data_IF_529653660387
#
_entry.id   IF_529653660387
#
_cell.length_a   1.000
_cell.length_b   1.000
_cell.length_c   1.000
_cell.angle_alpha   90.00
_cell.angle_beta   90.00
_cell.angle_gamma   90.00
#
_symmetry.space_group_name_H-M   'P 1'
#
loop_
_entity.id
_entity.type
_entity.pdbx_description
1 polymer ?
#
# COMPACT_ATOMS: atom_id res chain seq x y z
N UNK A 1 23.53 -30.32 20.08
CA UNK A 1 22.39 -31.63 20.11
C UNK A 1 22.13 -31.91 18.69
N UNK A 2 21.35 -33.16 18.16
CA UNK A 2 21.46 -33.51 16.81
C UNK A 2 20.13 -33.33 16.58
N UNK A 3 19.51 -32.53 17.16
CA UNK A 3 17.76 -32.11 17.08
C UNK A 3 17.29 -31.19 15.77
N UNK A 4 18.40 -30.42 15.17
CA UNK A 4 17.98 -29.51 14.27
C UNK A 4 18.78 -30.04 12.80
N UNK A 5 18.99 -31.29 13.04
CA UNK A 5 19.35 -31.93 11.78
C UNK A 5 18.09 -32.21 10.80
N UNK A 6 16.74 -33.04 11.73
CA UNK A 6 15.83 -33.76 11.83
C UNK A 6 14.55 -32.49 11.24
N UNK A 7 14.33 -31.23 11.62
CA UNK A 7 13.64 -30.40 11.62
C UNK A 7 13.38 -30.39 9.60
N UNK A 8 12.35 -31.03 9.29
CA UNK A 8 12.24 -30.74 7.75
C UNK A 8 11.59 -29.85 7.41
N UNK A 9 13.09 -28.64 7.08
CA UNK A 9 12.94 -27.49 6.01
C UNK A 9 12.07 -28.16 4.97
N UNK A 10 11.95 -27.25 4.39
CA UNK A 10 11.44 -27.52 2.79
C UNK A 10 12.69 -26.63 2.46
N UNK A 11 12.77 -27.13 1.49
CA UNK A 11 13.81 -26.88 0.52
C UNK A 11 13.70 -25.82 -0.56
N UNK A 12 12.51 -25.42 -0.55
CA UNK A 12 11.80 -24.02 -1.30
C UNK A 12 11.91 -22.91 -0.24
N UNK A 13 11.85 -23.05 0.84
CA UNK A 13 11.70 -21.40 1.61
C UNK A 13 12.92 -20.51 1.68
N UNK A 14 12.94 -19.78 0.89
CA UNK A 14 14.20 -18.56 1.28
C UNK A 14 13.84 -18.40 2.75
N UNK A 15 15.10 -18.37 3.44
CA UNK A 15 15.10 -17.85 4.49
C UNK A 15 15.99 -16.67 4.72
N UNK A 16 15.64 -15.13 4.96
CA UNK A 16 16.33 -14.16 4.51
C UNK A 16 17.73 -14.58 5.85
N UNK A 17 18.67 -14.09 5.77
CA UNK A 17 20.25 -13.89 6.75
C UNK A 17 20.20 -12.64 7.17
N UNK A 18 19.98 -11.54 6.59
CA UNK A 18 20.33 -10.65 6.49
C UNK A 18 19.86 -9.24 6.32
N UNK A 19 19.96 -8.40 6.80
CA UNK A 19 18.75 -7.01 6.67
C UNK A 19 18.91 -7.17 5.02
N UNK A 20 19.67 -7.06 4.13
CA UNK A 20 20.21 -7.22 2.77
C UNK A 20 18.83 -8.05 2.06
N UNK A 21 18.98 -8.75 2.37
CA UNK A 21 18.34 -9.92 2.07
C UNK A 21 16.58 -9.99 2.48
N UNK A 22 16.60 -9.42 3.69
CA UNK A 22 15.29 -9.19 4.01
C UNK A 22 14.22 -7.60 3.60
N UNK A 23 15.57 -7.18 2.79
CA UNK A 23 14.60 -5.69 2.09
C UNK A 23 14.46 -6.51 0.56
N UNK A 24 15.23 -7.47 0.22
CA UNK A 24 15.18 -7.51 -1.55
C UNK A 24 13.57 -8.84 -1.49
N UNK A 25 13.12 -9.39 -0.04
CA UNK A 25 12.26 -10.05 0.50
C UNK A 25 11.14 -9.32 0.28
N UNK A 26 11.19 -8.04 1.32
CA UNK A 26 10.33 -7.12 1.42
C UNK A 26 10.03 -6.38 -0.23
N UNK A 27 10.92 -6.09 -0.97
CA UNK A 27 10.39 -5.87 -2.39
C UNK A 27 9.75 -6.74 -3.15
N UNK A 28 10.21 -7.60 -2.94
CA UNK A 28 9.17 -8.90 -3.99
C UNK A 28 7.95 -8.91 -3.37
N UNK A 29 7.41 -8.90 -2.39
CA UNK A 29 6.66 -9.56 -1.61
C UNK A 29 5.61 -8.22 -1.10
N UNK A 30 6.01 -7.40 -1.20
CA UNK A 30 5.26 -6.08 -0.73
C UNK A 30 4.91 -4.64 -1.16
N UNK A 31 6.01 -4.56 -2.32
CA UNK A 31 6.08 -3.64 -3.00
C UNK A 31 4.95 -4.50 -4.66
N UNK A 32 4.30 -3.15 -4.60
CA UNK A 32 3.62 -3.34 -5.81
C UNK A 32 4.49 -3.59 -7.08
N UNK A 33 4.02 -4.94 -8.02
CA UNK A 33 5.07 -4.74 -9.19
C UNK A 33 4.14 -4.83 -10.61
N UNK A 34 4.70 -3.91 -11.59
CA UNK A 34 3.90 -3.69 -12.67
C UNK A 34 3.90 -5.01 -14.09
N UNK A 35 5.12 -6.03 -13.43
CA UNK A 35 5.40 -7.28 -14.52
C UNK A 35 4.17 -8.42 -13.97
N UNK A 36 3.43 -8.20 -12.83
CA UNK A 36 2.38 -9.58 -12.77
C UNK A 36 1.14 -8.81 -12.65
N UNK A 37 0.83 -7.83 -13.49
CA UNK A 37 -0.61 -7.17 -13.25
C UNK A 37 -1.16 -6.83 -12.21
N UNK A 38 -0.16 -6.29 -11.08
CA UNK A 38 -0.95 -6.14 -9.77
C UNK A 38 -1.10 -4.79 -9.47
N UNK A 39 -1.73 -3.79 -10.70
CA UNK A 39 -2.19 -2.69 -10.18
C UNK A 39 -3.65 -3.08 -9.79
N UNK A 40 -3.17 -3.09 -8.63
CA UNK A 40 -4.50 -3.46 -7.68
C UNK A 40 -5.73 -2.37 -8.42
N UNK A 41 -6.08 -0.99 -8.77
CA UNK A 41 -6.78 -0.11 -9.01
C UNK A 41 -6.73 0.91 -10.59
N UNK A 42 -6.23 -0.17 -11.51
CA UNK A 42 -6.41 0.93 -12.52
C UNK A 42 -6.83 1.98 -12.87
N UNK A 43 -8.20 1.39 -12.60
CA UNK A 43 -9.79 2.61 -13.03
C UNK A 43 -9.56 3.76 -12.49
N UNK A 44 -9.12 3.61 -11.15
CA UNK A 44 -8.96 5.10 -10.26
C UNK A 44 -8.43 6.02 -11.22
N UNK A 45 -8.17 6.65 -11.91
CA UNK A 45 -7.45 7.72 -12.89
C UNK A 45 -9.12 7.81 -13.34
N UNK A 46 -10.09 7.02 -13.75
CA UNK A 46 -11.17 7.44 -14.82
C UNK A 46 -12.20 7.57 -13.73
N UNK A 47 -12.49 7.55 -12.47
CA UNK A 47 -13.17 8.41 -12.19
C UNK A 47 -12.42 9.89 -10.95
N UNK A 48 -11.68 10.23 -11.97
CA UNK A 48 -11.02 11.46 -11.67
C UNK A 48 -11.86 12.36 -12.82
N UNK A 49 -12.07 14.08 -12.13
CA UNK A 49 -12.43 15.03 -13.28
C UNK A 49 -11.09 15.49 -13.80
N UNK A 50 -10.17 15.01 -13.73
CA UNK A 50 -8.85 15.69 -14.31
C UNK A 50 -8.72 14.54 -16.00
N UNK A 51 -9.70 13.45 -15.80
CA UNK A 51 -9.63 13.15 -17.21
C UNK A 51 -10.84 13.33 -18.10
N UNK A 52 -10.35 14.16 -19.66
CA UNK A 52 -11.26 14.60 -20.51
C UNK A 52 -11.00 13.31 -21.53
N UNK A 53 -12.16 12.57 -22.55
CA UNK A 53 -12.56 11.96 -23.17
C UNK A 53 -12.51 13.13 -24.53
N UNK A 54 -11.35 13.13 -25.45
CA UNK A 54 -11.31 13.66 -26.83
C UNK A 54 -11.67 12.54 -28.10
N UNK A 55 -12.85 12.92 -28.45
CA UNK A 55 -13.26 12.37 -29.47
C UNK A 55 -12.42 12.75 -31.34
N UNK A 56 -11.48 11.56 -31.43
CA UNK A 56 -10.44 11.69 -32.68
C UNK A 56 -11.22 11.32 -33.99
N UNK A 57 -10.82 11.10 -34.70
CA UNK A 57 -11.33 10.94 -35.97
C UNK A 57 -10.54 9.43 -36.38
N UNK A 58 -10.36 8.88 -35.26
CA UNK A 58 -9.42 7.09 -35.35
C UNK A 58 -10.95 6.23 -35.87
N UNK A 59 -10.28 5.57 -36.68
CA UNK A 59 -11.38 4.38 -37.34
C UNK A 59 -10.99 3.35 -35.81
N UNK A 60 -11.94 3.20 -35.32
CA UNK A 60 -12.36 2.45 -33.80
C UNK A 60 -12.20 1.65 -34.64
N UNK A 61 -11.05 0.37 -34.00
CA UNK A 61 -11.47 -1.08 -34.87
C UNK A 61 -12.21 -1.61 -32.78
N UNK A 62 -12.89 -2.62 -33.47
CA UNK A 62 -13.94 -3.55 -32.06
C UNK A 62 -12.56 -3.42 -30.69
N UNK A 63 -11.65 -3.80 -30.67
CA UNK A 63 -10.87 -3.20 -29.47
C UNK A 63 -11.16 -2.28 -28.76
N UNK A 64 -10.80 -1.04 -29.78
CA UNK A 64 -11.22 0.63 -29.35
C UNK A 64 -12.43 0.61 -29.04
N UNK A 65 -13.21 -0.30 -29.23
CA UNK A 65 -14.29 0.27 -28.92
C UNK A 65 -15.12 -0.47 -27.71
N UNK A 66 -14.82 -1.72 -27.44
CA UNK A 66 -14.36 -2.19 -25.63
C UNK A 66 -13.57 -1.58 -25.10
N UNK A 67 -12.95 -0.96 -25.57
CA UNK A 67 -11.63 -0.47 -24.46
C UNK A 67 -12.67 1.02 -23.91
N UNK A 68 -13.37 2.01 -25.60
CA UNK A 68 -14.16 2.89 -24.78
C UNK A 68 -14.92 2.80 -23.86
N UNK A 69 -15.85 1.64 -24.16
CA UNK A 69 -17.14 1.35 -23.27
C UNK A 69 -16.09 1.09 -22.10
N UNK A 70 -15.72 0.63 -21.55
CA UNK A 70 -15.05 0.03 -20.54
C UNK A 70 -14.76 1.19 -19.89
N UNK A 71 -13.94 2.26 -20.11
CA UNK A 71 -13.62 3.40 -20.03
C UNK A 71 -14.84 4.15 -19.64
N UNK A 72 -15.52 4.35 -20.40
CA UNK A 72 -16.73 5.12 -20.17
C UNK A 72 -17.48 5.02 -18.86
N UNK A 73 -17.86 3.91 -18.92
CA UNK A 73 -18.80 3.51 -17.51
C UNK A 73 -18.20 3.80 -16.64
N UNK A 74 -16.91 3.39 -16.38
CA UNK A 74 -16.13 3.89 -15.23
C UNK A 74 -16.11 5.56 -14.94
N UNK A 75 -15.73 6.01 -16.03
CA UNK A 75 -15.72 7.28 -16.27
C UNK A 75 -17.40 8.38 -15.59
N UNK A 76 -18.08 7.57 -16.10
CA UNK A 76 -19.67 8.42 -15.84
C UNK A 76 -20.26 7.27 -14.17
N UNK A 77 -19.52 7.12 -13.65
CA UNK A 77 -20.22 6.29 -12.50
C UNK A 77 -21.23 5.14 -12.95
N UNK A 78 -21.18 4.45 -14.21
CA UNK A 78 -22.51 3.41 -14.14
C UNK A 78 -22.91 2.25 -12.48
N UNK A 79 -23.81 2.31 -12.56
CA UNK A 79 -23.60 0.93 -11.25
C UNK A 79 -23.21 -0.74 -11.98
N UNK A 80 -23.03 -0.56 -13.01
CA UNK A 80 -22.83 -2.08 -13.63
C UNK A 80 -21.00 -1.87 -13.77
N UNK A 81 -20.59 -0.93 -13.64
CA UNK A 81 -19.01 -0.40 -14.41
C UNK A 81 -18.41 -1.79 -14.06
N UNK A 82 -18.10 -2.22 -13.42
CA UNK A 82 -17.40 -3.29 -12.97
C UNK A 82 -17.65 -4.46 -13.71
N UNK A 83 -19.13 -4.90 -14.41
CA UNK A 83 -19.47 -5.46 -15.12
C UNK A 83 -19.03 -5.16 -16.43
N UNK A 84 -19.23 -3.92 -17.08
CA UNK A 84 -18.57 -4.09 -17.89
C UNK A 84 -17.37 -3.81 -18.45
N UNK A 85 -16.25 -3.36 -17.37
CA UNK A 85 -15.12 -3.42 -17.89
C UNK A 85 -15.01 -5.00 -18.10
N UNK A 86 -15.84 -6.01 -17.04
CA UNK A 86 -15.30 -7.72 -17.17
C UNK A 86 -15.26 -7.93 -18.19
N UNK A 87 -16.46 -8.06 -19.18
CA UNK A 87 -17.18 -8.07 -20.57
C UNK A 87 -15.96 -7.93 -21.40
N UNK A 88 -15.60 -6.84 -21.56
CA UNK A 88 -14.37 -5.97 -22.27
C UNK A 88 -13.14 -6.09 -22.27
N UNK A 89 -13.18 -7.41 -21.34
CA UNK A 89 -12.02 -8.09 -21.26
C UNK A 89 -10.80 -7.32 -20.52
N UNK A 90 -11.28 -6.32 -18.98
CA UNK A 90 -10.71 -6.18 -18.23
C UNK A 90 -10.98 -7.12 -16.68
N UNK A 91 -10.27 -7.59 -16.24
CA UNK A 91 -10.71 -8.54 -14.93
C UNK A 91 -10.41 -7.33 -13.89
N UNK A 92 -11.69 -7.81 -13.43
CA UNK A 92 -11.57 -7.17 -11.98
C UNK A 92 -10.20 -8.17 -11.11
N UNK A 93 -9.80 -7.35 -10.14
CA UNK A 93 -8.68 -7.93 -9.63
C UNK A 93 -8.99 -8.02 -8.05
N UNK A 94 -9.27 -8.58 -7.10
CA UNK A 94 -9.46 -9.07 -6.00
C UNK A 94 -8.67 -8.11 -5.28
N UNK A 95 -9.38 -6.41 -5.00
CA UNK A 95 -8.51 -5.92 -4.42
C UNK A 95 -8.31 -5.64 -2.54
N UNK A 96 -9.19 -6.62 -1.89
CA UNK A 96 -9.21 -7.13 -0.54
C UNK A 96 -8.14 -8.28 -0.99
N UNK A 97 -7.97 -9.08 -1.64
CA UNK A 97 -7.04 -10.62 -1.54
C UNK A 97 -5.66 -9.50 -1.88
N UNK A 98 -5.75 -8.57 -2.63
CA UNK A 98 -4.17 -8.13 -3.10
C UNK A 98 -3.60 -7.11 -2.33
N UNK A 99 -4.37 -6.44 -1.81
CA UNK A 99 -3.62 -5.73 0.00
C UNK A 99 -3.57 -6.42 1.07
N UNK A 100 -4.28 -7.59 1.41
CA UNK A 100 -3.93 -8.38 2.30
C UNK A 100 -2.76 -9.41 1.78
N UNK A 101 -2.44 -9.70 0.92
CA UNK A 101 -1.09 -10.52 0.53
C UNK A 101 0.20 -9.16 0.70
N UNK A 102 -0.28 -8.05 0.08
CA UNK A 102 1.16 -6.84 -0.03
C UNK A 102 1.46 -6.42 1.64
N UNK A 103 0.22 -7.07 2.77
CA UNK A 103 0.04 -6.19 4.05
C UNK A 103 1.05 -7.75 4.79
N UNK A 104 0.75 -9.07 4.48
CA UNK A 104 1.66 -10.10 4.65
C UNK A 104 2.80 -10.26 4.48
N UNK A 105 3.43 -9.91 3.13
CA UNK A 105 5.10 -9.64 3.04
C UNK A 105 5.38 -8.68 3.32
N UNK A 106 4.59 -7.28 4.36
CA UNK A 106 5.64 -6.24 5.01
C UNK A 106 5.33 -7.01 6.59
N UNK A 107 4.24 -7.61 7.03
CA UNK A 107 4.64 -8.52 8.30
C UNK A 107 5.62 -9.63 7.95
N UNK A 108 5.63 -10.22 7.39
CA UNK A 108 6.72 -10.98 7.25
C UNK A 108 8.27 -10.37 7.60
N UNK A 109 8.56 -9.20 6.85
CA UNK A 109 9.60 -8.47 6.85
C UNK A 109 9.67 -8.01 8.23
N UNK A 110 8.64 -7.46 8.61
CA UNK A 110 8.60 -6.92 10.58
C UNK A 110 8.83 -8.31 11.60
N UNK A 111 8.25 -9.39 11.21
CA UNK A 111 8.13 -10.67 12.04
C UNK A 111 9.47 -11.09 12.26
N UNK A 112 10.20 -11.23 11.20
CA UNK A 112 11.74 -11.91 10.66
C UNK A 112 12.89 -11.01 11.51
N UNK A 113 12.79 -10.03 11.52
CA UNK A 113 14.03 -8.67 11.49
C UNK A 113 15.21 -8.87 12.68
N UNK A 114 14.42 -9.22 13.64
CA UNK A 114 14.72 -9.85 14.65
C UNK A 114 15.92 -10.63 14.97
N UNK A 115 15.52 -11.89 13.72
CA UNK A 115 16.59 -12.79 13.88
C UNK A 115 17.50 -12.84 12.58
N UNK A 116 17.18 -11.62 11.66
CA UNK A 116 18.75 -11.09 11.17
C UNK A 116 19.54 -10.70 11.21
N UNK A 117 21.05 -10.73 11.05
CA UNK A 117 22.55 -10.15 10.94
C UNK A 117 21.96 -8.82 10.18
N UNK A 118 22.61 -7.47 10.80
CA UNK A 118 22.53 -6.17 9.97
C UNK A 118 22.95 -5.64 10.99
N UNK A 119 23.26 -4.25 10.74
CA UNK A 119 23.32 -3.16 11.90
C UNK A 119 22.11 -2.43 12.16
N UNK A 120 21.81 -1.96 13.02
CA UNK A 120 20.80 -1.26 13.58
C UNK A 120 19.97 -0.55 12.39
N UNK A 121 20.92 0.27 11.69
CA UNK A 121 20.38 1.55 10.60
C UNK A 121 19.99 0.40 9.34
N UNK A 122 20.54 -0.90 9.06
CA UNK A 122 20.07 -1.57 8.34
C UNK A 122 18.18 -1.99 8.59
N UNK A 123 18.84 -2.17 9.63
CA UNK A 123 17.18 -2.71 10.03
C UNK A 123 16.02 -2.18 10.62
N UNK A 124 16.29 -0.68 10.95
CA UNK A 124 15.70 0.67 10.78
C UNK A 124 15.16 1.06 9.35
N UNK A 125 15.81 0.68 8.01
CA UNK A 125 15.36 0.93 7.32
C UNK A 125 14.41 0.02 6.24
N UNK A 126 14.67 -1.71 6.77
CA UNK A 126 13.63 -2.17 6.24
C UNK A 126 12.11 -2.10 7.56
N UNK A 127 12.47 -2.40 8.64
CA UNK A 127 11.20 -1.81 9.78
C UNK A 127 10.27 -0.75 9.03
N UNK A 128 10.75 0.44 8.62
CA UNK A 128 10.14 1.77 8.25
C UNK A 128 9.80 1.82 6.95
N UNK A 129 10.39 1.10 5.87
CA UNK A 129 9.77 0.78 5.09
C UNK A 129 8.05 0.02 4.94
N UNK A 130 8.35 -1.50 5.65
CA UNK A 130 7.59 -2.32 6.04
C UNK A 130 6.24 -1.68 6.40
N UNK A 131 6.62 -0.49 7.43
CA UNK A 131 5.31 -0.55 8.40
C UNK A 131 4.40 0.84 7.53
N UNK A 132 5.62 1.46 6.71
CA UNK A 132 4.74 2.44 5.46
C UNK A 132 4.04 1.74 4.50
N UNK A 133 4.45 0.76 4.13
CA UNK A 133 4.16 -0.26 3.29
C UNK A 133 2.45 -0.27 3.61
N UNK A 134 2.54 -1.00 5.30
CA UNK A 134 1.23 -1.74 5.73
C UNK A 134 0.43 -0.39 5.91
N UNK A 135 0.90 0.88 6.42
CA UNK A 135 0.13 1.77 6.68
C UNK A 135 -0.94 2.45 5.52
N UNK A 136 -0.28 2.04 4.42
CA UNK A 136 -0.59 2.66 3.20
C UNK A 136 -1.61 1.72 2.49
N UNK A 137 -1.02 0.27 2.60
CA UNK A 137 -2.56 -0.96 2.10
C UNK A 137 -3.78 -0.85 3.13
N UNK A 138 -3.36 -0.78 4.78
CA UNK A 138 -4.54 -0.50 5.22
C UNK A 138 -5.56 1.16 5.42
N UNK A 139 -4.90 1.96 4.58
CA UNK A 139 -5.25 3.53 4.31
C UNK A 139 -6.31 3.11 3.02
N UNK A 140 -5.68 2.27 1.82
CA UNK A 140 -6.65 2.09 0.86
C UNK A 140 -7.20 1.19 1.37
N UNK A 141 -7.66 0.14 2.21
CA UNK A 141 -8.05 -0.74 2.42
C UNK A 141 -10.03 -0.24 2.94
N UNK A 142 -9.07 0.67 4.48
CA UNK A 142 -10.55 1.12 5.09
C UNK A 142 -11.40 1.88 3.97
N UNK A 143 -10.63 2.80 3.20
CA UNK A 143 -11.23 3.70 2.32
C UNK A 143 -11.97 3.00 1.54
N UNK A 144 -12.20 1.63 1.15
CA UNK A 144 -12.78 1.01 -0.26
C UNK A 144 -13.77 0.46 0.70
N UNK A 145 -13.75 -0.03 1.30
CA UNK A 145 -14.71 -1.25 2.58
C UNK A 145 -15.24 -0.60 4.06
N UNK A 146 -14.97 0.59 4.03
CA UNK A 146 -14.75 1.10 5.35
C UNK A 146 -15.91 2.58 5.35
N UNK A 147 -16.14 2.89 6.23
CA UNK A 147 -17.24 4.41 6.35
C UNK A 147 -16.42 5.38 6.28
N UNK A 148 -16.65 6.63 5.86
CA UNK A 148 -15.53 7.81 6.37
C UNK A 148 -15.34 8.04 7.54
N UNK A 149 -13.80 8.36 8.08
CA UNK A 149 -13.76 8.53 9.54
C UNK A 149 -14.86 9.59 10.11
N UNK A 150 -15.04 10.49 9.82
CA UNK A 150 -15.57 11.28 10.49
C UNK A 150 -17.32 10.81 10.42
N UNK A 151 -17.86 10.38 9.26
CA UNK A 151 -18.92 9.47 9.52
C UNK A 151 -19.50 8.96 10.00
N UNK A 152 -18.77 7.85 10.84
CA UNK A 152 -18.99 6.73 11.51
C UNK A 152 -17.64 6.07 12.00
N UNK A 153 -17.18 6.28 13.15
CA UNK A 153 -15.75 6.08 13.61
C UNK A 153 -15.88 4.77 14.23
N UNK A 154 -17.24 4.42 14.45
CA UNK A 154 -17.22 2.89 15.15
C UNK A 154 -18.10 2.07 14.19
N UNK A 155 -18.44 2.34 12.78
CA UNK A 155 -19.00 1.49 11.79
C UNK A 155 -17.92 0.74 11.37
N UNK A 156 -17.79 -0.83 11.02
CA UNK A 156 -16.49 -1.89 10.57
C UNK A 156 -16.13 -1.09 9.64
N UNK A 157 -14.62 -1.55 9.72
CA UNK A 157 -13.54 -0.93 9.04
C UNK A 157 -13.51 -2.05 8.04
N UNK A 158 -11.94 -2.66 8.37
CA UNK A 158 -11.20 -3.89 7.87
C UNK A 158 -10.56 -4.89 9.19
N UNK A 159 -10.42 -6.09 8.80
CA UNK A 159 -9.43 -7.08 9.80
C UNK A 159 -7.94 -6.17 9.55
N UNK A 160 -7.37 -6.17 10.69
CA UNK A 160 -5.89 -5.48 11.07
C UNK A 160 -5.25 -7.01 11.75
N UNK A 161 -4.63 -7.91 10.62
CA UNK A 161 -3.44 -8.56 10.84
C UNK A 161 -2.44 -7.46 10.71
N UNK A 162 -1.60 -7.98 11.99
CA UNK A 162 -0.50 -7.24 12.09
C UNK A 162 1.05 -8.09 12.39
N UNK A 163 0.94 -9.45 11.69
CA UNK A 163 1.98 -10.54 11.80
C UNK A 163 1.77 -11.43 10.53
N UNK A 164 2.77 -12.66 10.35
CA UNK A 164 2.72 -12.90 9.09
C UNK A 164 1.72 -14.39 9.24
N UNK A 165 1.95 -14.75 10.28
CA UNK A 165 1.48 -16.02 10.72
C UNK A 165 0.16 -16.57 10.32
N UNK A 166 0.39 -17.59 9.32
CA UNK A 166 -0.86 -18.01 8.48
C UNK A 166 -1.79 -18.80 10.23
N UNK A 167 -3.37 -18.20 9.76
CA UNK A 167 -4.24 -18.54 10.42
C UNK A 167 -4.59 -20.08 10.36
N UNK A 168 -4.99 -20.69 11.06
CA UNK A 168 -5.44 -21.97 11.02
C UNK A 168 -6.42 -22.38 10.31
N UNK A 169 -7.29 -23.23 9.99
CA UNK A 169 -8.23 -23.55 8.92
C UNK A 169 -9.60 -23.18 9.56
N UNK A 170 -9.46 -23.51 10.68
CA UNK A 170 -10.82 -23.30 11.93
C UNK A 170 -10.98 -21.79 11.82
N UNK A 171 -9.76 -21.01 11.76
CA UNK A 171 -9.56 -19.31 12.05
C UNK A 171 -9.40 -18.50 11.68
N UNK A 172 -10.20 -18.96 9.65
CA UNK A 172 -9.85 -17.79 8.68
C UNK A 172 -10.87 -16.91 8.62
N UNK A 173 -11.84 -16.70 9.71
CA UNK A 173 -12.94 -15.80 9.86
C UNK A 173 -12.07 -14.66 10.74
N UNK A 174 -11.55 -13.43 10.47
CA UNK A 174 -11.08 -12.62 11.28
C UNK A 174 -12.36 -11.31 11.27
N UNK A 175 -12.49 -11.01 12.51
CA UNK A 175 -13.44 -9.95 12.61
C UNK A 175 -12.86 -8.64 12.37
N UNK A 176 -13.56 -7.81 11.86
CA UNK A 176 -13.60 -6.43 11.49
C UNK A 176 -13.54 -5.27 12.36
N UNK A 177 -12.42 -4.80 12.94
CA UNK A 177 -11.72 -3.54 12.97
C UNK A 177 -12.84 -2.38 12.77
N UNK A 178 -12.85 -1.83 13.83
CA UNK A 178 -14.40 -0.45 13.44
C UNK A 178 -13.21 0.74 12.91
N UNK A 179 -13.51 1.04 11.92
CA UNK A 179 -12.82 2.77 11.48
C UNK A 179 -11.21 3.15 11.99
N UNK A 180 -12.07 3.81 13.28
CA UNK A 180 -11.00 4.28 14.44
C UNK A 180 -9.56 3.44 14.40
N UNK A 181 -10.04 2.21 14.77
CA UNK A 181 -9.10 1.18 15.21
C UNK A 181 -8.04 1.21 14.38
N UNK A 182 -8.35 0.93 13.07
CA UNK A 182 -7.90 0.80 11.29
C UNK A 182 -6.90 2.34 11.48
N UNK A 183 -7.78 3.63 11.52
CA UNK A 183 -7.05 4.51 11.21
C UNK A 183 -5.88 4.75 12.58
N UNK A 184 -6.22 4.13 14.08
CA UNK A 184 -4.94 4.35 15.10
C UNK A 184 -4.00 3.81 14.43
N UNK A 185 -4.07 2.06 13.86
CA UNK A 185 -2.91 1.54 13.45
C UNK A 185 -2.35 2.08 12.36
N UNK A 186 -3.04 2.76 11.40
CA UNK A 186 -1.67 3.56 10.36
C UNK A 186 -1.13 4.68 10.80
N UNK A 187 -1.73 5.33 11.73
CA UNK A 187 -1.37 6.36 12.31
C UNK A 187 -0.39 5.95 13.41
N UNK A 188 -0.21 4.97 14.15
CA UNK A 188 0.74 4.38 14.83
C UNK A 188 1.79 3.96 13.86
N UNK A 189 1.88 3.27 13.08
CA UNK A 189 2.49 2.58 11.67
C UNK A 189 3.49 3.71 11.70
N UNK A 190 2.66 5.13 10.81
CA UNK A 190 3.55 6.10 10.26
C UNK A 190 4.18 6.63 10.90
N UNK A 191 3.80 6.99 12.26
CA UNK A 191 4.85 7.69 13.44
C UNK A 191 5.99 7.11 13.19
N UNK A 192 6.17 5.62 13.69
CA UNK A 192 6.63 4.56 13.99
C UNK A 192 8.00 4.76 13.07
N UNK A 193 7.30 4.66 11.92
CA UNK A 193 8.02 4.63 10.37
C UNK A 193 8.91 6.09 10.39
N UNK A 194 8.50 7.20 10.31
CA UNK A 194 8.56 8.42 10.27
C UNK A 194 10.09 8.20 11.23
N UNK A 195 9.73 7.93 12.73
CA UNK A 195 10.81 7.77 13.69
C UNK A 195 12.36 7.64 13.31
N UNK A 196 11.62 5.93 12.33
CA UNK A 196 12.60 5.40 12.37
C UNK A 196 14.12 5.87 11.33
N UNK A 197 13.21 6.24 10.24
CA UNK A 197 13.65 6.79 9.00
C UNK A 197 14.58 8.19 9.39
N UNK A 198 14.07 9.36 10.73
CA UNK A 198 14.62 10.08 11.22
C UNK A 198 15.83 9.91 11.76
N UNK A 199 15.91 8.22 12.30
CA UNK A 199 17.57 8.02 12.55
C UNK A 199 18.48 7.56 11.72
N UNK A 200 18.08 7.64 10.42
CA UNK A 200 18.87 7.39 9.46
C UNK A 200 19.77 7.98 8.84
N UNK A 201 20.56 8.14 8.28
CA UNK A 201 21.72 9.48 7.02
C UNK A 201 20.64 9.93 6.40
N UNK A 202 21.07 11.07 5.77
CA UNK A 202 20.37 11.80 4.58
C UNK A 202 19.84 11.21 3.79
N UNK A 203 20.81 10.60 2.81
CA UNK A 203 21.17 9.67 1.55
C UNK A 203 19.69 8.27 1.94
N UNK A 204 19.64 7.81 2.68
CA UNK A 204 18.58 6.95 2.90
C UNK A 204 17.34 7.07 3.77
N UNK A 205 17.50 8.21 4.31
CA UNK A 205 15.69 8.84 4.40
C UNK A 205 15.15 9.23 2.46
N UNK A 206 15.87 9.79 2.40
CA UNK A 206 15.38 9.77 0.36
C UNK A 206 16.20 9.78 -0.52
N UNK A 207 16.19 7.99 -1.39
CA UNK A 207 16.78 8.15 -2.45
C UNK A 207 15.94 8.21 -3.53
N UNK A 208 16.18 8.91 -5.15
CA UNK A 208 14.80 9.20 -5.80
C UNK A 208 14.49 8.10 -6.68
N UNK A 209 13.95 6.87 -5.78
CA UNK A 209 13.69 5.89 -6.71
C UNK A 209 12.15 5.60 -5.97
N UNK A 210 11.39 4.17 -6.56
CA UNK A 210 10.29 4.05 -6.01
C UNK A 210 10.03 3.42 -4.44
N UNK A 211 10.70 3.27 -3.83
CA UNK A 211 11.00 2.76 -2.68
C UNK A 211 10.33 3.64 -1.19
N UNK A 212 9.80 3.05 -0.30
CA UNK A 212 9.08 4.27 0.81
C UNK A 212 10.35 4.82 1.24
N UNK A 213 10.01 5.80 1.63
CA UNK A 213 11.25 6.85 1.96
C UNK A 213 10.66 8.26 2.67
N UNK A 214 11.49 9.01 3.53
CA UNK A 214 10.74 10.02 4.45
C UNK A 214 9.91 10.71 4.09
N UNK A 215 9.91 11.11 3.05
CA UNK A 215 8.67 12.47 2.55
C UNK A 215 7.63 11.38 1.36
N UNK A 216 7.79 10.44 1.42
CA UNK A 216 6.68 9.50 1.36
C UNK A 216 5.86 9.44 2.56
N UNK A 217 6.29 8.85 3.19
CA UNK A 217 5.66 9.00 4.92
C UNK A 217 5.53 10.29 5.06
N UNK A 218 5.81 11.05 5.52
CA UNK A 218 5.31 12.43 5.48
C UNK A 218 4.25 13.18 4.54
N UNK A 219 4.28 13.11 3.56
CA UNK A 219 2.98 13.25 2.46
C UNK A 219 1.60 12.16 2.84
N UNK A 220 2.08 10.89 3.36
CA UNK A 220 0.90 10.01 3.69
C UNK A 220 0.14 10.20 4.64
N UNK A 221 1.37 10.77 5.80
CA UNK A 221 0.70 11.69 7.05
C UNK A 221 -0.01 12.46 6.76
N UNK A 222 0.27 13.37 6.12
CA UNK A 222 -0.88 14.86 5.92
C UNK A 222 -1.80 14.12 5.13
N UNK A 223 -1.93 12.94 3.88
CA UNK A 223 -3.09 12.68 3.31
C UNK A 223 -3.80 12.44 4.36
N UNK A 224 -3.56 10.89 5.08
CA UNK A 224 -4.16 10.48 6.49
C UNK A 224 -5.24 11.68 7.12
N UNK A 225 -4.22 12.59 8.00
CA UNK A 225 -4.74 13.44 8.40
C UNK A 225 -5.62 14.27 7.84
N UNK A 226 -5.92 14.55 6.43
CA UNK A 226 -7.37 15.45 5.48
C UNK A 226 -7.76 14.11 5.76
N UNK A 227 -7.93 12.96 5.31
CA UNK A 227 -9.22 11.80 5.61
C UNK A 227 -9.92 12.10 7.30
N UNK A 228 -8.70 12.31 8.08
CA UNK A 228 -9.73 12.29 9.29
C UNK A 228 -10.40 13.73 9.64
N UNK A 229 -10.24 14.60 9.05
CA UNK A 229 -10.43 16.09 8.67
C UNK A 229 -9.36 16.50 9.83
N UNK A 230 -8.22 16.09 10.62
CA UNK A 230 -7.34 16.51 11.02
C UNK A 230 -6.67 18.34 10.43
N UNK A 231 -7.46 19.27 9.76
CA UNK A 231 -6.26 19.73 8.95
C UNK A 231 -5.02 20.56 9.87
N UNK A 232 -5.39 20.50 10.51
CA UNK A 232 -4.15 21.47 11.42
C UNK A 232 -2.93 20.15 10.74
N UNK A 233 -2.85 18.98 11.66
CA UNK A 233 -1.89 18.16 10.93
C UNK A 233 -1.82 17.83 9.78
N UNK A 234 -2.22 17.69 8.95
CA UNK A 234 -2.46 17.60 7.18
C UNK A 234 -1.72 18.71 7.11
N UNK A 235 -2.01 19.95 7.33
CA UNK A 235 -0.96 21.16 6.99
C UNK A 235 0.26 21.20 7.07
N UNK A 236 0.61 20.51 8.69
CA UNK A 236 1.84 20.60 9.33
C UNK A 236 2.47 19.80 8.60
N UNK A 237 2.08 18.62 7.91
CA UNK A 237 2.58 17.57 7.38
C UNK A 237 2.99 17.79 5.90
N UNK A 238 2.23 18.49 5.16
CA UNK A 238 2.02 19.03 3.44
C UNK A 238 3.41 20.15 3.77
N UNK A 239 3.59 20.69 4.43
CA UNK A 239 4.65 21.88 4.72
C UNK A 239 6.10 20.92 5.17
N UNK A 240 5.81 20.27 5.65
CA UNK A 240 7.11 19.47 5.98
C UNK A 240 8.09 18.96 4.61
N UNK A 241 6.67 17.92 3.82
CA UNK A 241 7.15 17.82 2.69
C UNK A 241 7.60 18.80 1.86
N UNK A 242 7.37 20.41 1.29
CA UNK A 242 7.35 21.25 0.71
C UNK A 242 8.84 22.06 0.90
N UNK A 243 8.89 22.37 2.18
CA UNK A 243 10.14 23.06 2.51
C UNK A 243 11.44 22.16 2.56
N UNK A 244 11.32 20.82 3.09
CA UNK A 244 12.05 20.27 3.76
C UNK A 244 12.82 19.43 2.32
N UNK A 245 12.30 19.19 1.38
CA UNK A 245 12.80 17.88 0.58
C UNK A 245 12.91 18.79 -0.47
N UNK A 246 12.33 20.34 -0.74
CA UNK A 246 13.19 20.86 -2.42
C UNK A 246 12.68 20.31 -3.30
N UNK A 247 11.05 19.56 -3.34
CA UNK A 247 10.23 19.45 -4.44
C UNK A 247 9.64 20.01 -5.16
N UNK A 248 10.12 20.53 -6.46
CA UNK A 248 9.03 21.59 -7.53
C UNK A 248 8.12 21.05 -8.14
N UNK A 249 6.72 21.51 -8.63
CA UNK A 249 5.93 20.68 -8.99
C UNK A 249 6.58 20.92 -10.30
N UNK A 250 6.27 19.84 -11.18
CA UNK A 250 6.53 19.41 -12.83
C UNK A 250 5.91 20.99 -13.61
N UNK A 251 7.03 21.50 -13.95
CA UNK A 251 6.54 22.39 -15.57
C UNK A 251 5.95 21.63 -16.15
N UNK A 252 4.97 21.82 -16.98
CA UNK A 252 4.28 21.49 -18.37
C UNK A 252 3.90 21.42 -19.04
N UNK A 253 4.88 22.92 -18.96
CA UNK A 253 4.56 24.03 -19.94
C UNK A 253 5.89 24.31 -21.19
#
# INVERSE_FOLDING_TARGET
SCSDFLEPKSQSEYVPKDANALQEMLIGSAYPRQDKGNFLLPFLSFLDDDIQFHKTDYEFSINSLKDVEAKQAVYTWQPDMFFIMERNGYPLQNIWEGYYNYILGANAALDYIGDVNGTEAEKNYVIAQSLGLRAFYYFMLVNHFGAPYNYDKQALGVPLKLDSNLLPEDQLLMTRNTVEEVYNQIVDDLNEAERLFLTLSKDKQYEPNYLVSLPMIQLLKSRVFLYMENWKDAAIYANKVIKDWSFALIDLN
#
